data_IF_180855743147
#
_entry.id   IF_180855743147
#
_cell.length_a   1.000
_cell.length_b   1.000
_cell.length_c   1.000
_cell.angle_alpha   90.00
_cell.angle_beta   90.00
_cell.angle_gamma   90.00
#
_symmetry.space_group_name_H-M   'P 1'
#
loop_
_entity.id
_entity.type
_entity.pdbx_description
1 polymer ?
#
# COMPACT_ATOMS: atom_id res chain seq x y z
N UNK A 1 -1.98 13.53 -12.16
CA UNK A 1 -0.26 13.21 -12.13
C UNK A 1 -0.45 12.66 -10.96
N UNK A 2 -0.69 10.77 -11.37
CA UNK A 2 -0.64 9.88 -10.08
C UNK A 2 0.79 9.61 -10.09
N UNK A 3 1.06 10.22 -9.19
CA UNK A 3 2.38 9.77 -9.00
C UNK A 3 2.94 7.97 -8.72
N UNK A 4 2.99 7.54 -10.01
CA UNK A 4 3.14 6.27 -9.56
C UNK A 4 3.60 5.62 -8.48
N UNK A 5 3.07 4.60 -7.35
CA UNK A 5 4.07 4.03 -6.32
C UNK A 5 5.26 3.31 -7.28
N UNK A 6 6.35 3.54 -6.68
CA UNK A 6 7.93 3.10 -7.39
C UNK A 6 8.47 1.70 -6.45
N UNK A 7 9.04 0.92 -6.81
CA UNK A 7 9.75 0.21 -6.02
C UNK A 7 11.30 0.74 -5.55
N UNK A 8 11.49 0.44 -4.26
CA UNK A 8 12.28 0.99 -2.94
C UNK A 8 11.83 2.56 -3.12
N UNK A 9 10.54 2.62 -3.15
CA UNK A 9 9.66 3.98 -2.88
C UNK A 9 9.79 3.72 -0.98
N UNK A 10 10.07 4.81 -0.22
CA UNK A 10 9.37 4.79 1.53
C UNK A 10 8.44 5.56 1.75
N UNK A 11 7.88 5.19 2.65
CA UNK A 11 6.30 5.53 2.94
C UNK A 11 6.32 5.71 4.74
N UNK A 12 5.54 6.28 5.03
CA UNK A 12 4.54 6.23 6.47
C UNK A 12 3.65 6.14 6.05
N UNK A 13 2.91 5.13 7.15
CA UNK A 13 1.60 4.39 7.02
C UNK A 13 0.97 4.75 8.48
N UNK A 14 -0.39 4.72 8.61
CA UNK A 14 -1.13 4.70 9.99
C UNK A 14 -2.50 3.92 9.32
N UNK A 15 -3.11 3.16 10.51
CA UNK A 15 -4.40 2.89 10.65
C UNK A 15 -5.42 3.70 10.61
N UNK A 16 -6.39 4.02 9.51
CA UNK A 16 -7.16 5.30 9.71
C UNK A 16 -7.80 5.58 11.21
N UNK A 17 -8.15 4.73 11.79
CA UNK A 17 -8.97 4.35 13.02
C UNK A 17 -8.08 4.00 14.11
N UNK A 18 -6.62 4.01 13.93
CA UNK A 18 -6.01 4.12 14.93
C UNK A 18 -4.61 5.48 15.22
N UNK A 19 -4.87 6.83 14.91
CA UNK A 19 -4.51 8.01 14.80
C UNK A 19 -3.54 8.13 15.75
N UNK A 20 -2.79 7.13 16.08
CA UNK A 20 -1.62 6.83 17.45
C UNK A 20 -0.43 6.50 16.93
N UNK A 21 -0.48 5.37 15.97
CA UNK A 21 0.33 4.51 15.66
C UNK A 21 1.17 4.89 13.97
N UNK A 22 1.76 5.56 13.79
CA UNK A 22 2.39 5.36 12.50
C UNK A 22 3.44 4.28 12.15
N UNK A 23 3.67 3.69 10.93
CA UNK A 23 4.82 3.04 11.22
C UNK A 23 5.31 3.67 9.59
N UNK A 24 6.41 3.30 9.26
CA UNK A 24 7.55 3.60 8.25
C UNK A 24 7.72 1.68 6.95
N UNK A 25 7.59 2.46 5.84
CA UNK A 25 7.68 0.98 4.70
C UNK A 25 8.55 1.38 3.81
N UNK A 26 9.08 0.36 3.33
CA UNK A 26 9.67 0.80 1.92
C UNK A 26 8.94 -0.89 0.90
N UNK A 27 8.55 0.28 -0.85
CA UNK A 27 7.82 -0.89 -1.45
C UNK A 27 8.86 -2.00 -1.69
N UNK A 28 8.37 -3.10 -2.17
CA UNK A 28 9.51 -4.20 -2.39
C UNK A 28 8.83 -4.54 -3.75
N UNK A 29 7.02 -5.04 -3.90
CA UNK A 29 6.95 -4.80 -5.14
C UNK A 29 5.25 -4.07 -6.01
N UNK A 30 5.18 -4.06 -6.95
CA UNK A 30 3.83 -3.18 -7.44
C UNK A 30 3.21 -4.37 -7.90
N UNK A 31 1.80 -4.94 -8.21
CA UNK A 31 1.37 -6.29 -8.45
C UNK A 31 -0.16 -5.86 -9.15
N UNK A 32 -0.28 -6.19 -10.25
CA UNK A 32 -1.56 -6.48 -10.65
C UNK A 32 -2.78 -7.19 -10.36
N UNK A 33 -3.97 -7.18 -10.54
CA UNK A 33 -4.64 -7.93 -9.75
C UNK A 33 -4.58 -9.63 -10.43
N UNK A 34 -4.64 -9.65 -11.86
CA UNK A 34 -3.88 -11.19 -12.00
C UNK A 34 -2.74 -11.65 -11.97
N UNK A 35 -1.82 -10.79 -11.35
CA UNK A 35 -0.47 -11.20 -10.70
C UNK A 35 -1.03 -11.75 -9.57
N UNK A 36 -2.10 -11.55 -8.82
CA UNK A 36 -2.18 -12.10 -7.65
C UNK A 36 -3.57 -12.63 -7.85
N UNK A 37 -3.79 -13.29 -8.86
CA UNK A 37 -4.49 -14.56 -9.54
C UNK A 37 -5.96 -14.13 -9.27
N UNK A 38 -6.08 -13.02 -9.33
CA UNK A 38 -7.46 -12.62 -9.00
C UNK A 38 -8.28 -12.34 -10.57
N UNK A 39 -9.53 -12.70 -10.51
CA UNK A 39 -10.60 -12.39 -11.79
C UNK A 39 -10.90 -11.12 -11.99
N UNK A 40 -11.24 -10.94 -13.54
CA UNK A 40 -11.39 -9.60 -13.61
C UNK A 40 -12.35 -8.24 -12.73
N UNK A 41 -13.09 -9.47 -12.30
CA UNK A 41 -14.30 -8.74 -11.19
C UNK A 41 -13.59 -7.57 -9.83
N UNK A 42 -11.92 -8.12 -9.91
CA UNK A 42 -11.38 -6.73 -9.41
C UNK A 42 -11.27 -5.72 -9.17
N UNK A 43 -10.68 -5.88 -10.80
CA UNK A 43 -10.37 -4.32 -11.61
C UNK A 43 -11.90 -3.07 -10.90
N UNK A 44 -13.11 -3.46 -11.07
CA UNK A 44 -14.08 -2.76 -10.32
C UNK A 44 -13.57 -2.04 -9.23
N UNK A 45 -13.01 -2.75 -8.31
CA UNK A 45 -12.37 -2.13 -6.64
C UNK A 45 -11.08 -1.57 -6.31
N UNK A 46 -9.92 -2.65 -6.82
CA UNK A 46 -8.43 -2.68 -6.67
C UNK A 46 -8.09 -2.24 -7.83
N UNK A 47 -7.28 -1.37 -7.87
CA UNK A 47 -6.44 -1.13 -9.02
C UNK A 47 -4.90 -1.53 -9.08
N UNK A 48 -4.18 -1.56 -7.86
CA UNK A 48 -3.24 -2.69 -7.69
C UNK A 48 -2.84 -2.91 -6.23
N UNK A 49 -1.77 -3.58 -6.14
CA UNK A 49 -1.42 -3.99 -4.84
C UNK A 49 0.38 -3.63 -4.64
N UNK A 50 0.38 -3.51 -3.90
CA UNK A 50 1.68 -3.06 -2.84
C UNK A 50 2.46 -4.11 -2.23
N UNK A 51 3.23 -4.77 -2.05
CA UNK A 51 4.29 -5.55 -1.22
C UNK A 51 5.32 -4.88 -0.75
N UNK A 52 4.99 -4.26 0.65
CA UNK A 52 6.07 -3.41 1.65
C UNK A 52 7.09 -4.14 2.69
N UNK A 53 7.44 -3.90 3.17
CA UNK A 53 8.55 -4.64 3.88
C UNK A 53 8.19 -3.21 5.71
N UNK A 54 8.14 -3.31 6.85
CA UNK A 54 8.45 -2.73 7.53
C UNK A 54 9.90 -1.77 7.75
N UNK A 55 10.08 -0.65 7.98
CA UNK A 55 11.73 -0.27 8.05
C UNK A 55 11.25 -0.20 10.00
N UNK A 56 11.78 -1.28 10.57
CA UNK A 56 11.89 -1.42 11.71
C UNK A 56 13.19 -2.58 11.93
N UNK A 57 13.67 -2.82 13.61
CA UNK A 57 14.60 -3.93 13.75
C UNK A 57 14.19 -5.09 12.82
N UNK A 58 12.96 -5.47 13.51
CA UNK A 58 12.40 -6.96 12.95
C UNK A 58 11.55 -6.25 11.66
N UNK A 59 12.01 -6.58 10.54
CA UNK A 59 11.34 -6.24 9.57
C UNK A 59 10.39 -7.26 9.09
N UNK A 60 8.67 -6.46 9.00
CA UNK A 60 7.80 -7.15 8.49
C UNK A 60 7.11 -7.29 7.53
N UNK A 61 6.92 -8.08 6.61
CA UNK A 61 6.21 -8.04 5.21
C UNK A 61 4.51 -7.53 5.81
N UNK A 62 4.07 -6.55 4.32
CA UNK A 62 3.23 -5.69 4.20
C UNK A 62 2.46 -6.33 2.70
N UNK A 63 1.11 -6.17 2.66
CA UNK A 63 0.70 -6.27 1.13
C UNK A 63 -0.61 -5.05 1.59
N UNK A 64 -0.62 -4.13 0.80
CA UNK A 64 -1.35 -3.08 0.55
C UNK A 64 -2.44 -3.72 -0.29
N UNK A 65 -3.41 -3.63 -0.52
CA UNK A 65 -4.54 -2.70 -1.57
C UNK A 65 -4.90 -1.42 -2.11
N UNK A 66 -4.56 -1.04 -3.17
CA UNK A 66 -4.86 0.13 -3.70
C UNK A 66 -6.12 0.05 -3.99
N UNK A 67 -7.25 0.99 -3.69
CA UNK A 67 -8.53 1.15 -4.05
C UNK A 67 -8.80 2.00 -5.56
N UNK A 68 -9.44 1.36 -6.24
CA UNK A 68 -10.02 1.94 -7.28
C UNK A 68 -10.79 3.79 -6.59
N UNK A 69 -11.13 3.71 -5.30
CA UNK A 69 -11.89 4.67 -4.77
C UNK A 69 -10.58 5.75 -4.23
N UNK A 70 -9.22 5.60 -4.22
CA UNK A 70 -8.42 6.34 -4.18
C UNK A 70 -7.71 6.00 -2.26
N UNK A 71 -8.23 4.98 -1.97
CA UNK A 71 -8.04 4.53 -0.75
C UNK A 71 -7.09 3.32 -0.34
N UNK A 72 -5.89 3.17 0.28
CA UNK A 72 -5.21 2.06 0.54
C UNK A 72 -5.55 1.51 2.12
N UNK A 73 -5.80 -0.20 1.33
CA UNK A 73 -5.92 -1.04 2.63
C UNK A 73 -5.10 -2.00 3.24
N UNK A 74 -4.78 -2.41 4.38
CA UNK A 74 -3.90 -3.22 4.85
C UNK A 74 -5.11 -4.75 5.86
N UNK A 75 -4.48 -5.31 5.22
CA UNK A 75 -5.60 -6.86 5.72
C UNK A 75 -7.48 -6.41 6.24
N UNK A 76 -7.69 -5.27 4.99
CA UNK A 76 -8.93 -5.31 4.72
C UNK A 76 -9.47 -3.98 5.33
N UNK A 77 -8.54 -3.13 6.49
CA UNK A 77 -8.39 -1.99 6.70
C UNK A 77 -8.25 -0.75 6.11
N UNK A 78 -8.85 0.20 6.33
CA UNK A 78 -8.32 1.44 5.69
C UNK A 78 -6.84 1.94 6.61
N UNK A 79 -6.03 2.58 5.04
CA UNK A 79 -4.87 2.46 6.20
C UNK A 79 -4.64 4.15 5.60
N UNK A 80 -3.98 5.23 6.31
CA UNK A 80 -3.79 6.55 5.61
C UNK A 80 -2.12 6.68 5.40
N UNK A 81 -2.07 6.79 3.85
CA UNK A 81 -0.45 7.03 3.36
C UNK A 81 0.09 8.28 3.50
N UNK A 82 0.74 8.09 4.52
CA UNK A 82 1.28 10.01 4.81
C UNK A 82 2.42 9.93 4.14
N UNK A 83 2.59 9.81 2.61
CA UNK A 83 4.04 9.90 2.20
C UNK A 83 4.30 11.16 2.00
N UNK A 84 5.74 11.61 2.22
CA UNK A 84 6.42 12.75 1.22
C UNK A 84 6.53 12.29 -0.21
N UNK A 85 5.27 12.94 -0.87
CA UNK A 85 5.66 12.44 -2.69
C UNK A 85 6.31 13.64 -2.86
N UNK A 86 7.64 13.84 -2.64
CA UNK A 86 8.57 14.02 -2.81
C UNK A 86 8.85 14.07 -4.38
N UNK A 87 7.87 14.41 -5.24
CA UNK A 87 8.50 15.15 -6.88
C UNK A 87 9.52 13.95 -7.37
#
# INVERSE_FOLDING_TARGET
MESEIKIGQQFEFAIHADKGFTQKAVVTRVLSNQEEGLGPEVDFYIADWIEARTLSEQPKALVFALGTDGHAYLNGEWVDIIVDLAA
#
